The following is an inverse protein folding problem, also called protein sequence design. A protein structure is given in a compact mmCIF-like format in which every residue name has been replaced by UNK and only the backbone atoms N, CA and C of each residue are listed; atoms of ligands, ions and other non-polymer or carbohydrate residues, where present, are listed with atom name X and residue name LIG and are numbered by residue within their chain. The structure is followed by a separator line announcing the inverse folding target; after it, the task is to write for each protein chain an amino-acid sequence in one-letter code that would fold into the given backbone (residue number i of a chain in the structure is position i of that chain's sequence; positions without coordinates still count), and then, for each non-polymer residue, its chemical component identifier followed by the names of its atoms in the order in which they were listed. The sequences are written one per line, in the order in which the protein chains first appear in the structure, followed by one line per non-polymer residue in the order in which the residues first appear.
data_IF_117821364430
#
_entry.id   IF_117821364430
#
_cell.length_a   1.000
_cell.length_b   1.000
_cell.length_c   1.000
_cell.angle_alpha   90.00
_cell.angle_beta   90.00
_cell.angle_gamma   90.00
#
_symmetry.space_group_name_H-M   'P 1'
#
loop_
_entity.id
_entity.type
_entity.pdbx_description
1 polymer ?
#
# COMPACT_ATOMS: atom_id res chain seq x y z
N UNK A 1 -5.56 -24.61 -1.04
CA UNK A 1 -4.83 -23.80 -2.52
C UNK A 1 -4.13 -23.11 -1.42
N UNK A 2 -2.73 -23.32 -1.34
CA UNK A 2 -1.58 -22.41 -1.21
C UNK A 2 -0.98 -20.81 -1.90
N UNK A 3 0.21 -20.83 -1.28
CA UNK A 3 0.85 -19.69 -2.01
C UNK A 3 1.18 -20.15 -3.52
N UNK A 4 1.94 -21.43 -3.37
CA UNK A 4 2.85 -22.16 -4.24
C UNK A 4 2.01 -22.44 -5.16
N UNK A 5 0.10 -23.13 -4.59
CA UNK A 5 -0.20 -23.33 -6.05
C UNK A 5 -0.98 -22.17 -6.98
N UNK A 6 -0.78 -20.69 -6.24
CA UNK A 6 -1.11 -19.96 -7.26
C UNK A 6 0.19 -19.10 -7.88
N UNK A 7 1.62 -19.01 -7.28
CA UNK A 7 2.25 -19.14 -8.06
C UNK A 7 2.85 -19.80 -9.30
N UNK A 8 2.53 -21.04 -9.31
CA UNK A 8 2.30 -22.19 -10.42
C UNK A 8 1.40 -21.76 -11.36
N UNK A 9 0.04 -21.22 -10.60
CA UNK A 9 -1.15 -20.82 -11.71
C UNK A 9 -0.39 -19.51 -12.72
N UNK A 10 0.39 -18.61 -11.87
CA UNK A 10 0.75 -17.66 -12.57
C UNK A 10 1.70 -17.57 -13.74
N UNK A 11 2.36 -18.62 -13.35
CA UNK A 11 3.63 -18.64 -13.89
C UNK A 11 3.17 -19.62 -15.82
N UNK A 12 2.09 -20.26 -15.39
CA UNK A 12 1.20 -20.72 -16.97
C UNK A 12 0.75 -19.60 -17.33
N UNK A 13 0.63 -18.33 -17.09
CA UNK A 13 -0.37 -17.61 -17.62
C UNK A 13 0.54 -17.15 -18.99
N UNK A 14 -0.46 -16.36 -19.93
CA UNK A 14 -0.09 -16.20 -21.48
C UNK A 14 0.66 -15.03 -20.94
N UNK A 15 1.38 -14.04 -22.14
CA UNK A 15 1.82 -12.64 -21.70
C UNK A 15 0.76 -11.34 -21.32
N UNK A 16 -0.22 -11.80 -22.65
CA UNK A 16 -1.43 -11.17 -22.78
C UNK A 16 -2.28 -11.25 -20.81
N UNK A 17 -2.75 -12.60 -20.34
CA UNK A 17 -3.46 -12.93 -19.16
C UNK A 17 -2.74 -12.30 -17.84
N UNK A 18 -1.12 -12.46 -17.93
CA UNK A 18 -0.31 -11.79 -17.13
C UNK A 18 -0.79 -10.31 -17.42
N UNK A 19 -0.60 -9.67 -18.16
CA UNK A 19 -0.88 -8.37 -17.91
C UNK A 19 -2.30 -7.93 -17.25
N UNK A 20 -2.89 -8.70 -17.98
CA UNK A 20 -4.46 -8.49 -17.17
C UNK A 20 -4.22 -8.93 -15.55
N UNK A 21 -4.25 -10.29 -15.36
CA UNK A 21 -3.68 -10.05 -13.91
C UNK A 21 -2.90 -9.14 -13.22
N UNK A 22 -2.20 -8.83 -13.71
CA UNK A 22 -1.17 -7.82 -12.85
C UNK A 22 -1.70 -6.43 -12.64
N UNK A 23 -2.29 -5.81 -13.90
CA UNK A 23 -3.40 -4.70 -13.80
C UNK A 23 -4.37 -4.72 -12.87
N UNK A 24 -4.94 -6.11 -12.43
CA UNK A 24 -6.15 -6.11 -11.73
C UNK A 24 -5.55 -6.20 -10.00
N UNK A 25 -4.06 -7.08 -10.31
CA UNK A 25 -3.60 -7.47 -8.39
C UNK A 25 -3.04 -6.17 -8.11
N UNK A 26 -2.63 -4.89 -8.72
CA UNK A 26 -2.06 -3.74 -8.37
C UNK A 26 -3.08 -3.03 -7.99
N UNK A 27 -4.38 -2.49 -8.28
CA UNK A 27 -5.40 -2.07 -7.64
C UNK A 27 -6.34 -3.15 -6.44
N UNK A 28 -5.97 -4.50 -6.06
CA UNK A 28 -6.42 -4.77 -5.36
C UNK A 28 -5.37 -4.91 -4.09
N UNK A 29 -4.13 -5.08 -4.45
CA UNK A 29 -3.28 -5.02 -3.88
C UNK A 29 -3.22 -3.56 -2.74
N UNK A 30 -3.46 -2.40 -4.14
CA UNK A 30 -3.55 -0.75 -3.45
C UNK A 30 -5.35 -0.80 -2.71
N UNK A 31 -6.04 -1.57 -2.69
CA UNK A 31 -7.44 -1.44 -1.67
C UNK A 31 -6.97 -2.08 -0.47
N UNK A 32 -5.86 -2.94 -0.66
CA UNK A 32 -5.61 -3.79 1.11
C UNK A 32 -5.13 -2.68 1.72
N UNK A 33 -3.98 -2.28 1.07
CA UNK A 33 -2.68 -1.64 1.31
C UNK A 33 -3.42 0.01 2.02
N UNK A 34 -4.61 0.35 1.62
CA UNK A 34 -5.75 1.61 1.76
C UNK A 34 -6.54 1.30 3.23
N UNK A 35 -7.04 -0.07 3.46
CA UNK A 35 -7.37 -0.65 4.81
C UNK A 35 -6.59 -0.31 5.91
N UNK A 36 -5.24 -1.23 5.52
CA UNK A 36 -4.24 -1.18 6.53
C UNK A 36 -4.02 0.06 7.03
N UNK A 37 -4.11 1.41 6.38
CA UNK A 37 -3.24 2.48 6.60
C UNK A 37 -4.77 3.16 7.32
N UNK A 38 -5.85 3.20 6.84
CA UNK A 38 -7.00 3.24 7.75
C UNK A 38 -7.03 2.63 9.17
N UNK A 39 -6.83 1.50 9.10
CA UNK A 39 -6.53 0.59 10.31
C UNK A 39 -5.61 1.55 11.39
N UNK A 40 -4.24 1.48 10.80
CA UNK A 40 -3.41 2.09 11.43
C UNK A 40 -3.52 3.39 12.25
N UNK A 41 -4.39 4.31 11.29
CA UNK A 41 -4.77 5.63 11.40
C UNK A 41 -5.66 5.99 12.80
N UNK A 42 -6.81 4.68 12.56
CA UNK A 42 -7.90 4.21 13.87
C UNK A 42 -7.11 4.02 15.08
N UNK A 43 -6.09 3.58 14.68
CA UNK A 43 -4.74 2.57 15.68
C UNK A 43 -4.34 3.36 16.69
N UNK A 44 -4.40 5.03 16.15
CA UNK A 44 -3.39 5.92 16.33
C UNK A 44 -1.58 5.73 16.10
N UNK A 45 -1.41 4.82 15.20
CA UNK A 45 -0.22 4.52 15.27
C UNK A 45 0.65 5.61 14.77
N UNK A 46 0.00 6.49 13.63
CA UNK A 46 0.66 7.58 13.26
C UNK A 46 0.83 9.13 14.00
N UNK A 47 0.08 9.08 14.99
CA UNK A 47 0.23 10.62 15.67
C UNK A 47 1.24 10.54 15.85
N UNK A 48 2.35 9.85 17.03
CA UNK A 48 3.62 10.60 16.90
C UNK A 48 4.45 11.31 15.79
N UNK A 49 4.12 10.31 14.55
CA UNK A 49 4.48 11.00 13.67
C UNK A 49 3.90 12.65 12.80
N UNK A 50 2.87 12.47 13.19
CA UNK A 50 1.71 13.50 12.83
C UNK A 50 1.92 14.62 13.81
N UNK A 51 2.30 14.23 14.87
CA UNK A 51 2.48 16.03 16.14
C UNK A 51 3.93 16.45 15.62
N UNK A 52 4.91 15.33 14.89
CA UNK A 52 6.10 15.76 14.12
C UNK A 52 6.11 16.63 14.00
N UNK A 53 5.21 16.35 12.31
CA UNK A 53 5.04 16.81 11.70
C UNK A 53 4.77 18.66 11.69
N UNK A 54 3.38 18.53 12.80
CA UNK A 54 3.22 19.55 12.90
C UNK A 54 3.96 20.77 13.59
N UNK A 55 4.86 20.24 14.43
CA UNK A 55 5.77 20.84 15.13
C UNK A 55 6.84 21.59 14.34
N UNK A 56 7.45 20.45 13.57
CA UNK A 56 8.05 20.55 12.08
C UNK A 56 7.48 21.87 11.10
N UNK A 57 6.66 22.10 11.10
CA UNK A 57 6.05 22.89 9.88
C UNK A 57 5.88 24.18 10.93
N UNK A 58 5.32 24.39 12.23
CA UNK A 58 5.33 25.38 12.92
C UNK A 58 6.74 26.00 13.35
N UNK A 59 7.88 25.19 13.37
CA UNK A 59 9.23 25.99 13.78
C UNK A 59 10.08 26.22 12.54
N UNK A 60 8.95 25.84 10.97
CA UNK A 60 9.64 26.42 9.79
C UNK A 60 10.63 25.42 9.37
N UNK A 61 10.56 24.42 9.88
CA UNK A 61 11.80 23.03 9.58
C UNK A 61 11.06 22.69 8.12
N UNK A 62 10.09 22.79 7.18
CA UNK A 62 9.63 22.50 6.47
C UNK A 62 9.98 23.13 5.17
N UNK A 63 10.42 22.28 4.18
CA UNK A 63 10.43 23.08 2.38
C UNK A 63 9.34 22.74 1.96
N UNK A 64 9.07 24.05 0.54
CA UNK A 64 7.80 23.64 -0.16
C UNK A 64 7.81 22.22 -1.13
N UNK A 65 6.27 21.76 -1.11
CA UNK A 65 6.21 20.59 -1.91
C UNK A 65 6.69 21.28 -3.42
#
# INVERSE_FOLDING_TARGET
MGVEDLESAVSHLSAVEFARFRKWFEEFAGDQWDREIESDITAGRFDAAGKQADQDFEAGRCTPL
#
